data_IF_637704107989
#
_entry.id   IF_637704107989
#
_cell.length_a   1.000
_cell.length_b   1.000
_cell.length_c   1.000
_cell.angle_alpha   90.00
_cell.angle_beta   90.00
_cell.angle_gamma   90.00
#
_symmetry.space_group_name_H-M   'P 1'
#
loop_
_entity.id
_entity.type
_entity.pdbx_description
1 polymer ?
#
# COMPACT_ATOMS: atom_id res chain seq x y z
N UNK A 1 15.92 -2.10 -17.38
CA UNK A 1 15.26 -2.09 -16.44
C UNK A 1 15.69 -1.38 -15.15
N UNK A 2 15.59 -0.28 -15.02
CA UNK A 2 16.23 0.49 -14.12
C UNK A 2 16.17 0.05 -12.66
N UNK A 3 17.80 -0.57 -12.06
CA UNK A 3 17.54 -1.14 -10.64
C UNK A 3 16.86 0.07 -9.71
N UNK A 4 16.14 0.29 -9.39
CA UNK A 4 15.61 1.36 -8.00
C UNK A 4 16.51 1.00 -7.09
N UNK A 5 17.61 1.67 -6.23
CA UNK A 5 17.68 0.47 -5.32
C UNK A 5 17.90 1.51 -3.97
N UNK A 6 16.60 1.12 -3.64
CA UNK A 6 16.07 1.61 -2.44
C UNK A 6 16.85 0.11 -1.04
N UNK A 7 17.10 1.28 0.06
CA UNK A 7 17.55 0.49 0.95
C UNK A 7 15.98 0.06 1.81
N UNK A 8 15.72 -1.40 2.61
CA UNK A 8 14.19 -1.33 3.04
C UNK A 8 14.27 -0.49 4.48
N UNK A 9 13.18 -0.34 4.89
CA UNK A 9 13.24 0.87 6.08
C UNK A 9 13.56 0.45 7.47
N UNK A 10 13.89 -1.10 7.56
CA UNK A 10 14.14 -1.70 8.88
C UNK A 10 16.05 -1.56 9.07
N UNK A 11 16.29 -0.99 7.41
CA UNK A 11 18.50 -1.07 7.23
C UNK A 11 18.83 -1.97 6.75
N UNK A 12 18.12 -2.70 6.29
CA UNK A 12 18.46 -4.53 5.55
C UNK A 12 18.52 -3.88 4.21
N UNK A 13 19.59 -4.97 3.31
CA UNK A 13 19.46 -4.99 1.61
C UNK A 13 18.56 -5.29 0.72
N UNK A 14 17.87 -5.03 0.12
CA UNK A 14 16.87 -5.89 -0.91
C UNK A 14 17.58 -6.98 -1.77
N UNK A 15 17.19 -8.18 -1.83
CA UNK A 15 18.02 -8.84 -3.25
C UNK A 15 16.75 -9.27 -3.92
N UNK A 16 16.80 -9.55 -5.09
CA UNK A 16 16.14 -10.00 -6.17
C UNK A 16 15.80 -11.79 -6.22
N UNK A 17 14.53 -11.83 -6.40
CA UNK A 17 13.90 -13.52 -6.59
C UNK A 17 12.72 -12.95 -7.29
N UNK A 18 12.31 -14.43 -8.28
CA UNK A 18 11.17 -14.89 -8.45
C UNK A 18 10.56 -15.73 -7.48
N UNK A 19 9.07 -15.77 -7.81
CA UNK A 19 8.40 -16.02 -6.38
C UNK A 19 6.10 -16.29 -6.80
N UNK A 20 5.84 -16.94 -6.72
CA UNK A 20 4.61 -17.25 -7.29
C UNK A 20 4.06 -15.86 -5.77
N UNK A 21 3.00 -14.73 -6.82
CA UNK A 21 2.23 -14.17 -5.73
C UNK A 21 0.62 -14.26 -5.41
N UNK A 22 0.30 -14.91 -4.34
CA UNK A 22 -1.27 -14.76 -4.39
C UNK A 22 -1.73 -14.17 -3.52
N UNK A 23 -2.22 -12.83 -4.13
CA UNK A 23 -2.61 -11.86 -3.45
C UNK A 23 -4.51 -12.09 -3.53
N UNK A 24 -5.05 -11.57 -2.22
CA UNK A 24 -6.79 -11.62 -2.24
C UNK A 24 -6.92 -13.35 -2.50
N UNK A 25 -6.41 -14.32 -2.47
CA UNK A 25 -6.95 -15.56 -3.07
C UNK A 25 -6.51 -16.48 -4.48
N UNK A 26 -6.10 -14.30 -5.58
CA UNK A 26 -6.20 -14.60 -6.47
C UNK A 26 -4.62 -15.00 -6.73
N UNK A 27 -4.62 -16.16 -7.85
CA UNK A 27 -3.40 -16.27 -8.73
C UNK A 27 -2.46 -15.28 -8.88
N UNK A 28 -2.01 -14.43 -8.97
CA UNK A 28 -0.76 -13.34 -9.50
C UNK A 28 0.38 -14.09 -10.39
N UNK A 29 0.81 -15.28 -10.49
CA UNK A 29 1.36 -15.94 -10.97
C UNK A 29 3.18 -15.97 -10.65
N UNK A 30 4.29 -16.22 -11.32
CA UNK A 30 5.38 -15.67 -11.11
C UNK A 30 5.71 -14.93 -11.47
N UNK A 31 6.35 -13.75 -10.31
CA UNK A 31 6.49 -12.45 -10.57
C UNK A 31 7.91 -12.19 -9.88
N UNK A 32 8.84 -11.09 -10.38
CA UNK A 32 9.95 -10.59 -10.31
C UNK A 32 9.49 -10.19 -8.97
N UNK A 33 10.61 -10.52 -7.54
CA UNK A 33 10.45 -9.33 -6.42
C UNK A 33 11.34 -9.01 -5.64
N UNK A 34 11.56 -8.01 -5.11
CA UNK A 34 12.63 -7.42 -4.36
C UNK A 34 12.26 -8.28 -2.81
N UNK A 35 13.12 -8.37 -2.21
CA UNK A 35 12.44 -9.19 -0.48
C UNK A 35 13.90 -8.24 0.48
N UNK A 36 13.57 -8.32 1.57
CA UNK A 36 14.38 -7.95 2.51
C UNK A 36 15.03 -9.17 3.02
N UNK A 37 16.59 -9.36 2.83
CA UNK A 37 16.80 -10.81 3.84
C UNK A 37 16.74 -10.35 5.51
N UNK A 38 16.81 -9.19 5.90
CA UNK A 38 16.68 -8.78 7.35
C UNK A 38 15.29 -8.82 7.79
N UNK A 39 14.28 -8.08 7.64
CA UNK A 39 13.04 -8.22 7.99
C UNK A 39 12.17 -9.14 6.92
N UNK A 40 12.74 -9.80 5.71
CA UNK A 40 11.39 -10.40 5.21
C UNK A 40 10.47 -10.14 4.43
N UNK A 41 10.22 -8.39 4.55
CA UNK A 41 9.59 -7.70 3.88
C UNK A 41 9.72 -7.95 2.03
N UNK A 42 9.14 -8.14 1.60
CA UNK A 42 8.77 -8.67 0.35
C UNK A 42 8.00 -7.20 -0.73
N UNK A 43 8.74 -6.39 -1.72
CA UNK A 43 8.45 -5.65 -2.93
C UNK A 43 8.23 -6.11 -4.31
N UNK A 44 7.29 -5.56 -4.44
CA UNK A 44 7.02 -5.56 -5.81
C UNK A 44 7.68 -4.17 -6.98
N UNK A 45 8.45 -4.72 -7.67
CA UNK A 45 8.59 -4.06 -8.94
C UNK A 45 7.55 -3.44 -9.72
N UNK A 46 7.56 -2.25 -10.34
CA UNK A 46 6.66 -1.55 -11.13
C UNK A 46 5.78 -2.78 -11.65
N UNK A 47 6.90 -3.45 -12.72
CA UNK A 47 6.26 -4.51 -13.90
C UNK A 47 5.19 -5.05 -12.90
N UNK A 48 5.76 -6.36 -11.92
CA UNK A 48 5.13 -7.00 -11.25
C UNK A 48 4.26 -6.79 -10.57
N UNK A 49 4.09 -5.26 -9.56
CA UNK A 49 2.60 -4.66 -9.02
C UNK A 49 1.53 -4.37 -10.44
N UNK A 50 1.99 -4.16 -11.11
CA UNK A 50 0.99 -3.69 -12.65
C UNK A 50 0.09 -5.31 -12.72
N UNK A 51 1.13 -6.09 -12.77
CA UNK A 51 0.61 -7.33 -13.04
C UNK A 51 -0.99 -8.16 -11.70
N UNK A 52 -0.23 -7.63 -10.69
CA UNK A 52 -0.90 -8.06 -9.66
C UNK A 52 -2.30 -7.24 -9.61
N UNK A 53 -1.94 -5.84 -10.03
CA UNK A 53 -3.07 -4.68 -9.99
C UNK A 53 -4.20 -5.37 -10.80
N UNK A 54 -3.82 -5.19 -12.38
CA UNK A 54 -4.65 -6.11 -13.35
C UNK A 54 -5.25 -7.38 -13.12
N UNK A 55 -4.58 -8.52 -12.23
CA UNK A 55 -5.44 -9.55 -11.69
C UNK A 55 -6.75 -9.32 -11.15
N UNK A 56 -6.26 -8.20 -9.97
CA UNK A 56 -7.55 -7.82 -9.22
C UNK A 56 -8.58 -7.45 -9.57
N UNK A 57 -7.87 -6.11 -10.50
CA UNK A 57 -9.42 -5.28 -11.34
C UNK A 57 -10.20 -6.68 -12.62
N UNK A 58 -9.35 -7.87 -12.90
CA UNK A 58 -9.72 -8.28 -13.70
C UNK A 58 -11.04 -9.38 -12.69
N UNK A 59 -10.68 -9.62 -11.78
CA UNK A 59 -11.78 -9.81 -10.32
C UNK A 59 -12.36 -9.18 -9.58
N UNK A 60 -12.73 -7.90 -10.05
CA UNK A 60 -13.55 -6.90 -9.46
C UNK A 60 -13.49 -6.60 -7.79
N UNK A 61 -11.70 -7.07 -7.38
CA UNK A 61 -11.46 -6.84 -6.07
C UNK A 61 -10.48 -5.64 -5.88
N UNK A 62 -10.58 -4.73 -7.14
CA UNK A 62 -9.73 -3.66 -7.73
C UNK A 62 -10.59 -2.69 -6.87
N UNK A 63 -10.49 -2.02 -6.04
CA UNK A 63 -11.03 -0.78 -5.34
C UNK A 63 -11.85 -1.17 -3.95
N UNK A 64 -11.94 -2.20 -3.32
CA UNK A 64 -12.09 -2.81 -1.67
C UNK A 64 -11.31 -2.33 -1.15
N UNK A 65 -9.99 -2.63 -1.40
CA UNK A 65 -8.15 -1.94 -0.48
C UNK A 65 -7.37 -1.68 -1.80
N UNK A 66 -7.25 -0.17 -1.62
CA UNK A 66 -5.91 0.29 -1.88
C UNK A 66 -5.29 1.68 -1.85
N UNK A 67 -4.70 2.60 -0.81
CA UNK A 67 -3.25 2.78 -1.23
C UNK A 67 -2.43 3.20 -0.36
N UNK A 68 -1.37 2.44 -0.21
CA UNK A 68 -0.68 3.02 1.03
C UNK A 68 -0.27 4.75 0.93
N UNK A 69 -0.95 5.21 1.72
CA UNK A 69 -0.94 6.95 2.11
C UNK A 69 -0.35 7.56 2.03
N UNK A 70 0.13 8.28 1.36
CA UNK A 70 1.61 9.21 2.69
C UNK A 70 0.95 10.50 3.26
N UNK A 71 1.94 9.54 4.43
CA UNK A 71 1.75 10.82 5.81
C UNK A 71 2.59 11.71 5.49
N UNK A 72 2.07 13.20 5.42
CA UNK A 72 3.28 14.35 4.86
C UNK A 72 3.18 14.80 6.48
N UNK A 73 4.46 15.66 6.75
CA UNK A 73 4.67 16.43 8.63
C UNK A 73 4.61 17.85 7.68
N UNK A 74 3.93 18.20 8.57
CA UNK A 74 3.73 20.13 8.25
C UNK A 74 3.44 20.29 10.16
N UNK A 75 4.98 20.91 10.22
CA UNK A 75 5.15 21.82 11.67
C UNK A 75 4.81 20.05 12.91
N UNK A 76 4.25 20.70 13.48
CA UNK A 76 3.56 19.25 14.70
C UNK A 76 2.49 18.71 13.58
N UNK A 77 2.04 18.72 13.20
CA UNK A 77 0.64 18.40 12.01
C UNK A 77 1.34 16.83 11.08
N UNK A 78 0.49 15.79 10.84
CA UNK A 78 0.41 15.17 10.42
C UNK A 78 -0.56 15.47 8.56
N UNK A 79 -0.80 15.43 7.74
CA UNK A 79 -1.50 15.44 6.93
C UNK A 79 -1.43 14.27 5.93
N UNK A 80 -2.68 13.77 5.55
CA UNK A 80 -2.94 12.55 4.65
C UNK A 80 -3.84 13.53 3.93
N UNK A 81 -3.59 12.43 2.37
CA UNK A 81 -4.43 13.12 0.96
C UNK A 81 -5.68 11.97 1.34
N UNK A 82 -6.66 12.15 1.47
CA UNK A 82 -7.66 11.29 0.95
C UNK A 82 -8.25 10.57 -0.41
N UNK A 83 -7.94 10.12 -1.33
CA UNK A 83 -8.39 9.91 -2.74
C UNK A 83 -10.03 10.77 -3.14
N UNK A 84 -9.77 11.20 -4.42
CA UNK A 84 -11.12 11.73 -4.10
C UNK A 84 -12.48 10.83 -4.17
N UNK A 85 -12.53 9.44 -5.01
CA UNK A 85 -13.18 8.47 -4.75
C UNK A 85 -13.66 8.14 -3.51
N UNK A 86 -12.52 8.13 -2.49
CA UNK A 86 -13.31 8.07 -0.85
C UNK A 86 -13.55 9.22 -0.44
N UNK A 87 -13.18 10.49 -0.79
CA UNK A 87 -13.69 11.73 0.13
C UNK A 87 -15.22 12.25 -0.89
N UNK A 88 -15.49 11.64 -1.49
CA UNK A 88 -17.06 12.41 -2.53
C UNK A 88 -17.89 12.37 -1.09
N UNK A 89 -17.81 11.19 -0.21
CA UNK A 89 -19.13 10.67 1.02
C UNK A 89 -18.57 12.12 1.97
N UNK A 90 -17.35 12.35 2.09
CA UNK A 90 -16.61 12.78 3.57
C UNK A 90 -17.14 14.66 3.14
N UNK A 91 -16.89 14.70 1.60
CA UNK A 91 -17.26 16.25 1.22
C UNK A 91 -18.47 16.90 1.87
N UNK A 92 -19.42 16.17 2.09
CA UNK A 92 -20.46 16.66 2.57
C UNK A 92 -21.07 16.30 4.38
N UNK A 93 -19.49 16.16 4.85
CA UNK A 93 -19.49 16.05 6.29
C UNK A 93 -19.16 17.53 6.86
N UNK A 94 -19.85 17.79 7.85
CA UNK A 94 -19.79 19.57 8.64
C UNK A 94 -18.69 19.02 10.07
N UNK A 95 -18.65 18.20 10.60
CA UNK A 95 -18.42 17.49 11.82
C UNK A 95 -18.12 16.00 11.81
N UNK A 96 -16.69 15.29 12.55
CA UNK A 96 -16.65 14.11 12.61
C UNK A 96 -15.71 13.63 14.04
N UNK A 97 -15.48 12.61 14.52
CA UNK A 97 -14.57 12.43 15.43
C UNK A 97 -13.08 11.72 15.13
N UNK A 98 -12.04 12.11 15.29
CA UNK A 98 -10.84 11.48 14.61
C UNK A 98 -10.21 10.86 16.67
N UNK A 99 -9.40 9.28 16.33
CA UNK A 99 -9.70 9.32 17.67
C UNK A 99 -8.67 7.79 17.20
N UNK A 100 -7.78 7.43 18.12
CA UNK A 100 -6.59 6.05 17.90
C UNK A 100 -7.95 4.86 18.26
N UNK A 101 -8.07 3.86 17.82
CA UNK A 101 -8.40 2.78 18.41
C UNK A 101 -7.08 1.51 18.05
N UNK A 102 -6.54 1.31 19.33
CA UNK A 102 -5.31 0.49 19.56
C UNK A 102 -3.76 1.28 19.61
N UNK A 103 -2.98 0.78 19.03
CA UNK A 103 -1.77 0.85 18.93
C UNK A 103 -1.34 1.26 17.55
N UNK A 104 -2.29 0.43 16.58
CA UNK A 104 -1.88 0.68 14.99
C UNK A 104 -2.93 0.98 14.33
N UNK A 105 -4.05 1.64 14.73
CA UNK A 105 -4.97 1.99 14.00
C UNK A 105 -5.45 3.68 14.28
N UNK A 106 -5.94 4.32 13.14
CA UNK A 106 -6.38 5.58 13.44
C UNK A 106 -7.69 5.61 13.10
N UNK A 107 -8.90 5.50 13.15
CA UNK A 107 -10.60 6.15 13.05
C UNK A 107 -10.94 7.61 12.83
N UNK A 108 -12.07 7.36 11.54
CA UNK A 108 -12.80 8.45 11.68
C UNK A 108 -13.72 8.38 11.20
N UNK A 109 -14.60 8.80 12.34
CA UNK A 109 -16.30 8.68 12.56
C UNK A 109 -17.07 9.96 12.19
N UNK A 110 -18.05 9.72 11.28
CA UNK A 110 -18.82 11.24 11.03
C UNK A 110 -20.46 10.43 10.00
#
# INVERSE_FOLDING_TARGET
MEKINYSCPCGGTLKWKKERIIEDEIDCGVLDIEYCEKCGEVYLPDKSLEIVENKLKENNLWGMQRKEIKFWKSGNAVVIRIPSEMSKDLQKVKMGHLYKEGKRKLAIEF
#
